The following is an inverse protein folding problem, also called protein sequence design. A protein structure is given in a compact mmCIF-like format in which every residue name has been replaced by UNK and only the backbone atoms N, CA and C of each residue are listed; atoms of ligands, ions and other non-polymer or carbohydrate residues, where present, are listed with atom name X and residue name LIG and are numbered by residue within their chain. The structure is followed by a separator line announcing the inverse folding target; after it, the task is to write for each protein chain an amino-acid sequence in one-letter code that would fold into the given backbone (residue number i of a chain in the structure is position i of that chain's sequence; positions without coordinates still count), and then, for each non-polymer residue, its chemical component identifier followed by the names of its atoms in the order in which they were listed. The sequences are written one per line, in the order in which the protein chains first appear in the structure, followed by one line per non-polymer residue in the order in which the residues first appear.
data_IF_623323929127
#
_entry.id   IF_623323929127
#
_cell.length_a   1.000
_cell.length_b   1.000
_cell.length_c   1.000
_cell.angle_alpha   90.00
_cell.angle_beta   90.00
_cell.angle_gamma   90.00
#
_symmetry.space_group_name_H-M   'P 1'
#
loop_
_entity.id
_entity.type
_entity.pdbx_description
1 polymer ?
#
# COMPACT_ATOMS: atom_id res chain seq x y z
N UNK A 1 1.05 6.29 -18.08
CA UNK A 1 1.53 5.84 -16.93
C UNK A 1 1.15 4.61 -16.59
N UNK A 2 2.16 3.61 -16.08
CA UNK A 2 1.99 2.65 -15.34
C UNK A 2 1.11 2.61 -13.73
N UNK A 3 0.66 2.30 -13.25
CA UNK A 3 -0.09 2.64 -11.96
C UNK A 3 1.11 2.07 -11.31
N UNK A 4 1.90 0.73 -11.65
CA UNK A 4 2.85 -0.44 -10.88
C UNK A 4 3.29 0.31 -9.84
N UNK A 5 4.22 1.42 -9.94
CA UNK A 5 4.90 2.14 -9.08
C UNK A 5 4.60 3.43 -8.64
N UNK A 6 3.32 3.66 -8.17
CA UNK A 6 2.89 4.74 -7.98
C UNK A 6 3.50 5.23 -6.65
N UNK A 7 3.87 4.66 -5.51
CA UNK A 7 4.70 4.67 -4.40
C UNK A 7 5.96 4.44 -4.13
N UNK A 8 6.85 4.11 -5.15
CA UNK A 8 7.98 3.62 -5.25
C UNK A 8 8.99 4.60 -4.49
N UNK A 9 9.93 4.13 -3.19
CA UNK A 9 10.51 4.92 -2.72
C UNK A 9 9.90 6.04 -1.25
N UNK A 10 8.42 5.74 -1.20
CA UNK A 10 7.57 6.03 -0.48
C UNK A 10 7.63 5.24 0.93
N UNK A 11 7.91 6.13 2.41
CA UNK A 11 7.29 5.78 3.45
C UNK A 11 5.83 6.03 3.64
N UNK A 12 5.12 4.81 4.35
CA UNK A 12 3.57 4.83 4.39
C UNK A 12 3.39 4.15 5.63
N UNK A 13 2.67 4.91 6.78
CA UNK A 13 2.11 4.28 7.64
C UNK A 13 0.83 4.08 7.87
N UNK A 14 -0.09 2.33 8.29
CA UNK A 14 -1.06 2.56 7.77
C UNK A 14 -1.69 1.95 9.06
N UNK A 15 -2.61 2.44 9.62
CA UNK A 15 -3.13 2.08 11.38
C UNK A 15 -4.41 1.01 10.43
N UNK A 16 -4.78 0.11 11.64
CA UNK A 16 -5.86 -1.18 11.39
C UNK A 16 -5.77 -1.72 10.25
N UNK A 17 -4.26 -1.89 9.95
CA UNK A 17 -3.96 -2.91 9.10
C UNK A 17 -4.11 -4.44 9.07
N UNK A 18 -4.65 -4.61 10.83
CA UNK A 18 -4.96 -6.05 10.55
C UNK A 18 -6.12 -7.20 10.23
N UNK A 19 -6.71 -6.27 9.53
CA UNK A 19 -8.43 -6.79 8.19
C UNK A 19 -8.74 -5.74 7.40
N UNK A 20 -9.40 -6.25 6.79
CA UNK A 20 -10.50 -5.64 6.37
C UNK A 20 -10.23 -4.60 5.12
N UNK A 21 -10.14 -3.46 5.15
CA UNK A 21 -9.75 -2.30 4.53
C UNK A 21 -8.39 -2.29 4.48
N UNK A 22 -7.56 -1.75 5.82
CA UNK A 22 -6.55 -1.57 6.06
C UNK A 22 -5.77 -2.72 5.72
N UNK A 23 -6.15 -3.96 5.52
CA UNK A 23 -5.17 -4.69 5.14
C UNK A 23 -4.63 -4.86 3.70
N UNK A 24 -6.00 -4.52 3.19
CA UNK A 24 -6.04 -5.08 1.69
C UNK A 24 -5.42 -3.85 1.09
N UNK A 25 -5.45 -2.58 1.74
CA UNK A 25 -4.55 -1.41 1.40
C UNK A 25 -3.29 -1.32 1.31
N UNK A 26 -3.13 -1.82 2.67
CA UNK A 26 -1.43 -3.10 3.15
C UNK A 26 -1.34 -3.50 2.25
N UNK A 27 -0.95 -4.45 1.24
CA UNK A 27 -1.35 -4.85 0.41
C UNK A 27 -0.77 -4.62 -0.47
N UNK A 28 -1.97 -3.79 -1.34
CA UNK A 28 -1.58 -2.76 -2.20
C UNK A 28 -0.59 -1.83 -2.20
N UNK A 29 -0.28 -1.23 -1.30
CA UNK A 29 0.53 -0.43 -0.82
C UNK A 29 2.32 -1.63 -1.36
N UNK A 30 2.27 -2.31 -0.73
CA UNK A 30 3.96 -3.10 -0.69
C UNK A 30 4.05 -3.37 -1.94
N UNK A 31 2.72 -3.80 -2.95
CA UNK A 31 2.82 -4.85 -4.34
C UNK A 31 3.48 -3.59 -4.91
N UNK A 32 3.04 -1.87 -5.19
CA UNK A 32 3.12 -0.76 -5.66
C UNK A 32 4.46 0.16 -5.37
N UNK A 33 5.18 -0.24 -4.78
CA UNK A 33 6.92 0.20 -3.94
C UNK A 33 6.34 1.22 -3.01
#
# INVERSE_FOLDING_TARGET
MSVERRLAGRHVLITGASSGIGEHLARLAARHG
#
